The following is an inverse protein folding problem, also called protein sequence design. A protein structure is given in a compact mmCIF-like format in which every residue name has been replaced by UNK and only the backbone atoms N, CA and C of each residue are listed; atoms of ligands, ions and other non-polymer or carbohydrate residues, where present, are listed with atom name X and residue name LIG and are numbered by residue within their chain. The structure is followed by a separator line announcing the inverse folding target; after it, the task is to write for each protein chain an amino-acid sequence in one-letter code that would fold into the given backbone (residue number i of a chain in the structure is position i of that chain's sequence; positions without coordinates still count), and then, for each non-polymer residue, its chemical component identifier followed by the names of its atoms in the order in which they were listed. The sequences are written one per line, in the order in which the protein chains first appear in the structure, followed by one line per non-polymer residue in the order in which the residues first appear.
data_IF_794452312709
#
_entry.id   IF_794452312709
#
_cell.length_a   1.000
_cell.length_b   1.000
_cell.length_c   1.000
_cell.angle_alpha   90.00
_cell.angle_beta   90.00
_cell.angle_gamma   90.00
#
_symmetry.space_group_name_H-M   'P 1'
#
loop_
_entity.id
_entity.type
_entity.pdbx_description
1 polymer ?
#
# COMPACT_ATOMS: atom_id res chain seq x y z
N UNK A 1 26.37 -0.09 7.87
CA UNK A 1 25.17 -1.35 7.68
C UNK A 1 26.35 -2.32 6.65
N UNK A 2 26.27 -3.75 7.00
CA UNK A 2 26.78 -4.58 6.23
C UNK A 2 25.79 -4.69 4.91
N UNK A 3 26.12 -5.70 3.66
CA UNK A 3 25.76 -5.77 2.62
C UNK A 3 24.18 -6.81 2.91
N UNK A 4 24.64 -8.17 3.43
CA UNK A 4 23.68 -8.81 4.18
C UNK A 4 22.71 -8.34 4.82
N UNK A 5 22.87 -7.19 5.75
CA UNK A 5 21.76 -6.83 6.60
C UNK A 5 21.01 -6.22 5.83
N UNK A 6 21.80 -4.94 4.78
CA UNK A 6 20.30 -4.38 3.74
C UNK A 6 19.63 -4.98 3.03
N UNK A 7 20.47 -6.18 2.32
CA UNK A 7 19.88 -7.21 1.20
C UNK A 7 18.39 -7.72 2.76
N UNK A 8 19.05 -8.48 3.55
CA UNK A 8 17.43 -8.69 4.87
C UNK A 8 16.11 -7.96 4.94
N UNK A 9 16.72 -6.95 5.03
CA UNK A 9 15.70 -5.86 5.14
C UNK A 9 14.96 -5.32 4.20
N UNK A 10 15.79 -5.21 2.80
CA UNK A 10 15.29 -4.92 1.52
C UNK A 10 14.10 -5.98 1.48
N UNK A 11 14.70 -7.47 1.38
CA UNK A 11 13.52 -8.39 1.27
C UNK A 11 12.53 -8.57 2.15
N UNK A 12 12.49 -7.88 3.24
CA UNK A 12 11.39 -8.03 4.76
C UNK A 12 10.51 -6.72 3.59
N UNK A 13 11.17 -5.62 3.42
CA UNK A 13 10.53 -4.84 2.77
C UNK A 13 9.83 -4.53 1.74
N UNK A 14 10.52 -5.35 0.84
CA UNK A 14 9.15 -5.26 -0.49
C UNK A 14 8.66 -6.31 -0.87
N UNK A 15 9.41 -7.57 0.13
CA UNK A 15 7.37 -8.69 0.46
C UNK A 15 6.55 -8.33 1.36
N UNK A 16 6.74 -7.24 2.28
CA UNK A 16 5.50 -6.62 2.97
C UNK A 16 4.90 -5.60 1.86
N UNK A 17 5.89 -5.26 1.34
CA UNK A 17 4.93 -3.72 0.21
C UNK A 17 4.22 -4.82 -0.77
N UNK A 18 4.69 -6.04 -1.52
CA UNK A 18 3.70 -7.17 -2.20
C UNK A 18 2.28 -7.14 -0.96
N UNK A 19 2.38 -7.69 -0.35
CA UNK A 19 1.75 -8.15 0.38
C UNK A 19 0.43 -7.29 0.69
N UNK A 20 1.10 -5.73 1.13
CA UNK A 20 -0.61 -4.95 1.17
C UNK A 20 -0.31 -4.01 0.15
N UNK A 21 0.10 -4.20 -0.78
CA UNK A 21 -0.37 -3.50 -2.30
C UNK A 21 -1.37 -4.33 -2.84
N UNK A 22 -1.34 -6.02 -2.78
CA UNK A 22 -2.14 -7.03 -2.62
C UNK A 22 -3.75 -6.63 -2.00
N UNK A 23 -3.32 -6.70 -0.65
CA UNK A 23 -4.39 -5.89 0.48
C UNK A 23 -5.49 -5.12 -0.17
N UNK A 24 -4.54 -3.87 -0.39
CA UNK A 24 -5.07 -2.58 -1.06
C UNK A 24 -5.52 -3.23 -2.06
N UNK A 25 -5.54 -3.27 -3.17
CA UNK A 25 -5.98 -3.88 -4.42
C UNK A 25 -7.13 -4.64 -4.71
N UNK A 26 -6.87 -5.76 -3.50
CA UNK A 26 -8.53 -6.73 -3.53
C UNK A 26 -9.75 -6.02 -2.27
N UNK A 27 -8.78 -5.66 -1.45
CA UNK A 27 -10.03 -4.91 -0.89
C UNK A 27 -11.13 -3.44 -1.44
N UNK A 28 -10.12 -3.00 -2.18
CA UNK A 28 -10.93 -1.59 -2.94
C UNK A 28 -11.53 -2.05 -4.54
N UNK A 29 -10.94 -3.41 -4.99
CA UNK A 29 -11.61 -4.20 -5.54
C UNK A 29 -12.81 -4.90 -5.38
N UNK A 30 -12.95 -5.40 -4.34
CA UNK A 30 -14.03 -5.83 -3.67
C UNK A 30 -15.32 -4.80 -3.34
N UNK A 31 -14.88 -3.68 -3.07
CA UNK A 31 -15.66 -2.88 -2.29
C UNK A 31 -16.53 -1.91 -3.49
N UNK A 32 -15.16 -1.70 -4.68
CA UNK A 32 -16.08 -0.92 -5.81
C UNK A 32 -16.88 -2.01 -6.73
N UNK A 33 -16.45 -3.51 -6.79
CA UNK A 33 -16.99 -4.68 -7.41
C UNK A 33 -18.49 -4.28 -7.24
N UNK A 34 -18.54 -4.38 -5.69
CA UNK A 34 -19.94 -4.40 -5.14
C UNK A 34 -20.85 -3.27 -5.92
N UNK A 35 -20.56 -2.14 -5.62
CA UNK A 35 -20.91 -1.15 -5.94
C UNK A 35 -20.90 -0.44 -7.07
N UNK A 36 -20.25 -0.71 -8.38
CA UNK A 36 -20.50 -0.94 -9.53
C UNK A 36 -21.35 -0.24 -10.10
N UNK A 37 -22.11 -1.46 -10.29
CA UNK A 37 -23.71 -1.16 -11.01
C UNK A 37 -24.98 -0.50 -10.23
N UNK A 38 -24.88 -0.25 -8.82
CA UNK A 38 -25.89 0.58 -8.31
C UNK A 38 -25.27 2.00 -8.38
N UNK A 39 -24.43 2.53 -8.48
CA UNK A 39 -23.57 3.57 -8.16
C UNK A 39 -23.98 4.19 -9.77
N UNK A 40 -23.65 3.71 -10.59
CA UNK A 40 -23.76 3.96 -11.95
C UNK A 40 -25.29 4.11 -12.88
N UNK A 41 -25.63 5.12 -12.29
CA UNK A 41 -26.93 5.77 -12.59
C UNK A 41 -26.91 7.41 -13.06
N UNK A 42 -25.79 7.86 -13.76
CA UNK A 42 -25.62 9.25 -14.08
C UNK A 42 -25.97 8.93 -15.62
N UNK A 43 -26.52 10.20 -16.22
CA UNK A 43 -27.32 10.33 -17.29
C UNK A 43 -26.31 11.00 -18.30
N UNK A 44 -26.21 10.92 -19.32
CA UNK A 44 -25.68 11.60 -20.76
C UNK A 44 -24.23 10.73 -20.99
N UNK A 45 -23.66 9.43 -20.77
CA UNK A 45 -23.06 8.99 -21.03
C UNK A 45 -21.70 8.98 -20.20
N UNK A 46 -21.92 9.59 -19.15
CA UNK A 46 -20.70 9.39 -17.91
C UNK A 46 -20.84 8.47 -17.28
N UNK A 47 -19.72 7.94 -16.79
CA UNK A 47 -19.94 7.09 -15.63
C UNK A 47 -19.27 6.88 -14.45
N UNK A 48 -20.44 6.71 -13.38
CA UNK A 48 -20.42 7.13 -12.34
C UNK A 48 -20.49 5.91 -11.50
N UNK A 49 -19.31 5.27 -11.77
CA UNK A 49 -19.77 3.82 -11.38
C UNK A 49 -18.30 3.39 -10.00
N UNK A 50 -18.09 4.13 -9.92
CA UNK A 50 -16.93 4.33 -8.26
C UNK A 50 -17.29 4.98 -7.12
N UNK A 51 -17.10 4.24 -6.23
CA UNK A 51 -17.21 4.28 -4.30
C UNK A 51 -16.90 5.28 -4.32
N UNK A 52 -15.45 5.55 -4.84
CA UNK A 52 -14.87 7.08 -4.24
C UNK A 52 -15.23 8.45 -4.94
N UNK A 53 -15.17 9.60 -4.29
CA UNK A 53 -15.67 10.44 -4.71
C UNK A 53 -17.10 10.64 -5.24
N UNK A 54 -17.61 9.79 -4.68
CA UNK A 54 -19.57 10.03 -4.84
C UNK A 54 -20.63 11.07 -4.21
N UNK A 55 -21.51 11.43 -5.44
CA UNK A 55 -22.00 13.02 -5.09
C UNK A 55 -23.21 13.08 -4.57
N UNK A 56 -23.64 13.44 -3.68
CA UNK A 56 -25.03 13.93 -3.16
C UNK A 56 -25.66 14.68 -4.31
N UNK A 57 -26.70 14.23 -4.73
CA UNK A 57 -28.03 14.89 -5.61
C UNK A 57 -29.13 14.84 -4.85
N UNK A 58 -29.95 16.11 -5.36
CA UNK A 58 -31.74 16.45 -4.58
C UNK A 58 -32.24 15.03 -4.62
N UNK A 59 -31.85 14.01 -5.56
CA UNK A 59 -33.29 12.65 -5.75
C UNK A 59 -32.44 11.55 -5.60
N UNK A 60 -30.95 11.45 -5.73
CA UNK A 60 -29.94 10.36 -5.08
C UNK A 60 -28.89 10.26 -5.08
N UNK A 61 -27.89 9.63 -4.62
CA UNK A 61 -26.74 9.74 -4.49
C UNK A 61 -26.04 8.69 -5.51
N UNK A 62 -25.02 9.14 -6.19
CA UNK A 62 -24.40 8.94 -7.41
C UNK A 62 -22.97 8.34 -6.83
N UNK A 63 -22.32 7.59 -7.76
CA UNK A 63 -20.89 7.57 -7.39
C UNK A 63 -19.78 8.40 -8.50
N UNK A 64 -18.68 8.81 -8.08
CA UNK A 64 -17.76 9.10 -8.63
C UNK A 64 -17.50 8.59 -10.55
N UNK A 65 -16.67 9.62 -11.05
CA UNK A 65 -16.12 8.94 -11.89
C UNK A 65 -15.28 7.64 -12.10
N UNK A 66 -14.77 6.40 -12.34
CA UNK A 66 -14.72 5.19 -12.87
C UNK A 66 -13.01 5.59 -12.56
N UNK A 67 -12.61 6.38 -13.28
CA UNK A 67 -10.99 6.66 -13.13
C UNK A 67 -10.06 6.26 -11.31
N UNK A 68 -10.89 7.23 -10.60
CA UNK A 68 -10.11 6.92 -9.06
C UNK A 68 -10.29 5.45 -8.51
N UNK A 69 -11.43 4.62 -8.69
CA UNK A 69 -11.50 3.37 -8.15
C UNK A 69 -10.64 2.45 -9.36
N UNK A 70 -10.23 2.68 -10.88
CA UNK A 70 -9.59 2.09 -11.54
C UNK A 70 -7.83 2.10 -11.11
N UNK A 71 -7.61 3.26 -10.82
CA UNK A 71 -6.15 3.61 -10.19
C UNK A 71 -6.61 3.03 -8.72
N UNK A 72 -6.96 3.42 -7.93
CA UNK A 72 -6.58 2.71 -6.41
C UNK A 72 -7.04 1.15 -6.84
N UNK A 73 -7.73 0.16 -7.09
CA UNK A 73 -7.74 -0.80 -7.53
C UNK A 73 -6.61 -1.26 -8.53
N UNK A 74 -5.94 -0.50 -9.59
CA UNK A 74 -4.98 -1.91 -10.41
C UNK A 74 -3.92 -0.99 -10.32
N UNK A 75 -3.81 0.20 -9.78
CA UNK A 75 -2.17 1.29 -9.44
C UNK A 75 -1.73 0.44 -8.86
N UNK A 76 -1.83 -0.33 -7.50
CA UNK A 76 -0.86 -1.03 -6.73
C UNK A 76 -0.30 -2.15 -7.50
N UNK A 77 -0.81 -2.74 -8.64
CA UNK A 77 -0.43 -3.88 -9.41
C UNK A 77 0.88 -3.79 -9.90
N UNK A 78 0.95 -2.59 -10.55
CA UNK A 78 2.12 -2.16 -11.11
C UNK A 78 3.83 -2.36 -10.34
N UNK A 79 2.93 -1.75 -8.84
CA UNK A 79 4.66 -1.71 -7.91
C UNK A 79 4.52 -3.66 -7.08
N UNK A 80 3.70 -4.33 -7.01
CA UNK A 80 3.24 -5.37 -6.54
C UNK A 80 4.18 -6.19 -7.39
N UNK A 81 4.60 -5.80 -8.57
CA UNK A 81 4.98 -6.79 -9.85
C UNK A 81 6.71 -6.56 -9.54
N UNK A 82 6.89 -5.30 -9.18
CA UNK A 82 8.55 -4.76 -9.05
C UNK A 82 8.99 -5.60 -7.81
N UNK A 83 7.71 -5.51 -6.59
CA UNK A 83 8.35 -6.01 -5.62
C UNK A 83 8.72 -7.29 -5.29
N UNK A 84 7.27 -8.22 -6.02
CA UNK A 84 8.17 -9.40 -6.32
C UNK A 84 9.32 -9.94 -6.89
N UNK A 85 9.61 -9.30 -7.96
CA UNK A 85 11.00 -9.56 -8.50
C UNK A 85 12.43 -8.93 -7.69
N UNK A 86 12.11 -7.99 -6.75
CA UNK A 86 12.94 -7.75 -5.90
C UNK A 86 12.83 -8.52 -4.55
N UNK A 87 12.25 -9.05 -4.27
CA UNK A 87 11.91 -10.04 -3.27
C UNK A 87 12.79 -11.11 -3.45
N UNK A 88 12.15 -11.81 -4.70
CA UNK A 88 13.12 -12.92 -5.20
C UNK A 88 14.31 -12.73 -5.63
N UNK A 89 14.95 -11.39 -5.79
CA UNK A 89 16.58 -11.29 -6.33
C UNK A 89 17.29 -11.19 -4.66
N UNK A 90 16.64 -10.46 -4.11
CA UNK A 90 17.23 -9.94 -2.55
C UNK A 90 17.22 -11.77 -1.64
N UNK A 91 16.15 -12.22 -2.13
CA UNK A 91 15.56 -14.08 -0.98
C UNK A 91 16.45 -14.78 -1.97
N UNK A 92 17.09 -14.63 -3.02
CA UNK A 92 17.92 -15.64 -3.39
C UNK A 92 19.24 -15.26 -2.75
N UNK A 93 19.53 -13.94 -2.66
CA UNK A 93 20.71 -13.57 -2.50
C UNK A 93 21.36 -13.95 -1.31
N UNK A 94 20.24 -13.55 0.15
CA UNK A 94 20.54 -14.03 1.39
C UNK A 94 20.21 -15.47 1.44
N UNK A 95 19.42 -16.24 0.72
CA UNK A 95 19.17 -18.00 1.00
C UNK A 95 20.33 -18.37 0.95
N UNK A 96 20.87 -18.59 -0.64
CA UNK A 96 21.62 -19.26 -1.47
C UNK A 96 22.88 -18.23 -1.82
N UNK A 97 22.72 -17.07 -2.17
CA UNK A 97 24.69 -15.99 -1.94
C UNK A 97 25.80 -16.29 -0.71
N UNK A 98 24.37 -16.28 0.36
CA UNK A 98 25.22 -16.26 1.57
C UNK A 98 26.26 -17.15 1.36
N UNK A 99 27.63 -16.96 1.86
CA UNK A 99 28.67 -18.04 2.01
C UNK A 99 28.75 -18.24 3.44
N UNK A 100 28.52 -19.10 3.85
CA UNK A 100 28.26 -19.69 5.64
C UNK A 100 29.79 -19.97 5.80
N UNK A 101 29.74 -19.06 7.09
CA UNK A 101 31.72 -19.27 7.76
C UNK A 101 31.99 -20.35 7.77
N UNK A 102 33.19 -20.65 7.51
CA UNK A 102 34.30 -21.03 8.02
C UNK A 102 35.46 -20.09 9.01
N UNK A 103 35.36 -20.77 10.36
CA UNK A 103 35.99 -19.68 11.43
C UNK A 103 37.63 -20.17 10.97
N UNK A 104 38.32 -19.92 10.57
CA UNK A 104 39.77 -20.40 10.35
C UNK A 104 40.65 -19.57 11.47
N UNK A 105 41.14 -20.60 12.45
CA UNK A 105 42.32 -20.33 13.34
C UNK A 105 43.99 -20.23 12.39
N UNK A 106 43.86 -19.25 12.17
CA UNK A 106 45.63 -19.00 11.99
C UNK A 106 46.42 -18.87 12.68
N UNK A 107 47.38 -19.75 13.36
CA UNK A 107 48.70 -19.75 13.77
C UNK A 107 49.44 -19.00 13.11
N UNK A 108 50.42 -17.95 14.06
CA UNK A 108 51.42 -17.07 13.46
C UNK A 108 52.57 -17.10 14.48
N UNK A 109 53.67 -17.41 14.18
CA UNK A 109 54.90 -17.21 14.65
C UNK A 109 55.38 -15.63 14.36
N UNK A 110 55.60 -14.87 15.83
CA UNK A 110 56.08 -13.53 15.77
C UNK A 110 57.11 -13.26 15.51
N UNK A 111 58.58 -12.44 15.32
CA UNK A 111 59.87 -12.56 15.02
C UNK A 111 60.42 -13.02 16.72
N UNK A 112 59.52 -12.83 17.88
CA UNK A 112 59.90 -13.32 19.38
C UNK A 112 59.47 -14.12 19.40
N UNK A 113 59.49 -14.89 18.67
CA UNK A 113 59.04 -16.35 18.70
C UNK A 113 57.61 -17.16 19.27
N UNK A 114 56.58 -16.31 20.18
CA UNK A 114 55.64 -16.50 20.11
C UNK A 114 54.53 -16.70 19.30
N UNK A 115 53.35 -17.65 19.68
CA UNK A 115 52.38 -17.87 18.80
C UNK A 115 51.22 -17.23 19.37
N UNK A 116 51.32 -16.00 17.98
CA UNK A 116 50.01 -15.47 18.57
C UNK A 116 48.67 -16.09 17.28
N UNK A 117 47.53 -16.35 17.97
CA UNK A 117 46.73 -16.97 17.33
C UNK A 117 45.79 -15.95 16.95
N UNK A 118 45.37 -15.78 15.50
CA UNK A 118 45.23 -14.83 14.79
C UNK A 118 43.42 -15.71 14.51
N UNK A 119 42.27 -15.19 15.08
CA UNK A 119 41.10 -15.53 14.44
C UNK A 119 40.52 -15.09 13.45
N UNK A 120 40.80 -15.33 12.54
CA UNK A 120 39.95 -14.54 11.49
C UNK A 120 38.31 -15.03 11.20
N UNK A 121 38.04 -14.18 12.02
CA UNK A 121 36.36 -13.86 11.72
C UNK A 121 36.04 -13.29 10.17
N UNK A 122 35.87 -13.77 9.64
CA UNK A 122 35.38 -13.14 8.26
C UNK A 122 33.52 -13.01 8.40
N UNK A 123 33.37 -12.15 8.43
CA UNK A 123 32.34 -11.27 8.89
C UNK A 123 30.98 -11.97 7.32
N UNK A 124 29.95 -12.73 7.79
CA UNK A 124 29.31 -13.23 6.73
C UNK A 124 28.51 -11.85 5.33
N UNK A 125 29.13 -12.58 4.40
CA UNK A 125 28.63 -11.32 3.26
C UNK A 125 28.66 -11.90 1.93
N UNK A 126 27.25 -10.96 1.57
CA UNK A 126 26.82 -11.69 -0.15
C UNK A 126 27.90 -10.96 -0.91
N UNK A 127 27.84 -11.55 -2.14
CA UNK A 127 29.05 -11.12 -3.49
C UNK A 127 28.69 -9.79 -3.43
N UNK A 128 29.77 -8.54 -3.60
CA UNK A 128 29.45 -7.37 -3.84
C UNK A 128 28.79 -7.08 -4.77
N UNK A 129 27.71 -5.98 -4.60
CA UNK A 129 27.15 -5.36 -6.14
C UNK A 129 27.69 -4.21 -6.63
N UNK A 130 27.84 -4.19 -7.57
CA UNK A 130 28.51 -2.86 -8.15
C UNK A 130 27.16 -1.36 -7.61
N UNK A 131 28.17 -0.35 -7.27
CA UNK A 131 27.29 1.16 -7.48
C UNK A 131 25.93 1.00 -8.12
N UNK A 132 26.30 0.95 -9.55
CA UNK A 132 25.61 1.50 -10.51
C UNK A 132 23.99 0.33 -10.14
N UNK A 133 24.29 -0.74 -9.37
CA UNK A 133 22.94 -1.27 -9.18
C UNK A 133 21.98 -0.61 -7.86
N UNK A 134 23.00 -0.03 -6.43
CA UNK A 134 22.25 1.03 -5.76
C UNK A 134 21.85 1.58 -6.09
N UNK A 135 22.47 2.80 -6.55
CA UNK A 135 21.89 3.93 -7.47
C UNK A 135 20.83 3.93 -8.40
N UNK A 136 20.77 2.85 -9.30
CA UNK A 136 19.28 2.45 -10.26
C UNK A 136 17.93 2.05 -9.04
N UNK A 137 18.58 1.19 -8.40
CA UNK A 137 17.53 1.47 -7.08
C UNK A 137 17.04 2.21 -6.09
N UNK A 138 17.99 3.50 -5.94
CA UNK A 138 17.92 4.13 -5.10
C UNK A 138 16.50 5.21 -5.93
N UNK A 139 17.16 4.96 -7.41
CA UNK A 139 16.03 6.21 -7.50
C UNK A 139 14.99 5.23 -8.31
N UNK A 140 14.86 3.91 -8.61
CA UNK A 140 13.63 3.13 -8.92
C UNK A 140 12.72 3.25 -7.33
N UNK A 141 13.25 3.07 -6.62
CA UNK A 141 12.14 3.03 -5.28
C UNK A 141 11.94 4.77 -4.86
N UNK A 142 12.85 5.99 -5.11
CA UNK A 142 12.52 6.95 -4.64
C UNK A 142 10.96 6.92 -6.02
N UNK A 143 11.32 6.88 -7.49
CA UNK A 143 9.44 6.97 -7.91
C UNK A 143 8.56 6.19 -7.60
N UNK A 144 8.94 4.81 -7.11
CA UNK A 144 7.78 4.43 -6.05
C UNK A 144 7.23 4.59 -4.95
N UNK A 145 8.10 5.49 -4.29
CA UNK A 145 7.32 6.39 -2.96
C UNK A 145 6.57 7.62 -3.30
N UNK A 146 7.10 8.45 -4.69
CA UNK A 146 5.95 9.48 -5.46
C UNK A 146 5.02 8.62 -5.31
N UNK A 147 4.83 7.22 -6.20
CA UNK A 147 4.09 6.52 -6.89
C UNK A 147 2.93 6.30 -5.91
N UNK A 148 3.49 5.56 -4.99
CA UNK A 148 2.62 4.90 -3.66
C UNK A 148 1.81 5.95 -2.98
N UNK A 149 2.87 7.68 -2.38
CA UNK A 149 2.16 8.54 -1.86
C UNK A 149 0.86 8.82 -2.49
N UNK A 150 0.91 9.01 -4.40
CA UNK A 150 0.01 9.82 -4.99
C UNK A 150 -1.39 8.57 -4.69
N UNK A 151 -1.05 7.54 -4.74
CA UNK A 151 -2.04 6.22 -4.86
C UNK A 151 -3.04 6.24 -3.31
N UNK A 152 -1.92 6.25 -2.26
CA UNK A 152 -2.91 6.51 -0.95
C UNK A 152 -3.22 8.69 -0.65
N UNK A 153 -2.73 9.16 -1.38
CA UNK A 153 -3.95 10.45 -1.25
C UNK A 153 -5.16 10.43 -2.15
N UNK A 154 -4.77 9.82 -3.05
CA UNK A 154 -6.10 9.69 -4.13
C UNK A 154 -7.01 8.39 -3.33
N UNK A 155 -7.11 7.57 -2.62
CA UNK A 155 -7.93 6.54 -2.27
C UNK A 155 -8.18 7.37 -0.66
N UNK A 156 -7.36 8.09 -0.11
CA UNK A 156 -8.04 8.72 1.24
C UNK A 156 -8.35 9.96 0.72
N UNK A 157 -8.69 10.67 0.37
CA UNK A 157 -9.31 12.14 -0.61
C UNK A 157 -10.87 11.22 -0.79
N UNK A 158 -10.63 10.33 -1.84
CA UNK A 158 -11.65 9.97 -2.25
C UNK A 158 -12.58 9.16 -1.56
N UNK A 159 -12.17 8.69 -0.26
CA UNK A 159 -13.28 7.95 0.97
C UNK A 159 -13.84 9.26 1.55
N UNK A 160 -12.95 10.00 2.13
CA UNK A 160 -13.58 11.26 2.85
C UNK A 160 -14.74 12.23 2.34
N UNK A 161 -13.97 12.24 0.58
CA UNK A 161 -14.85 12.73 -0.15
C UNK A 161 -16.62 12.36 -0.17
N UNK A 162 -16.94 10.88 -0.50
CA UNK A 162 -17.64 9.58 -0.37
C UNK A 162 -18.23 10.30 0.99
N UNK A 163 -17.13 9.94 1.64
CA UNK A 163 -18.23 9.48 3.52
C UNK A 163 -18.55 11.21 3.73
N UNK A 164 -18.09 12.36 3.28
CA UNK A 164 -19.01 13.75 3.45
C UNK A 164 -20.20 14.24 2.70
N UNK A 165 -20.38 13.37 1.25
CA UNK A 165 -21.39 13.51 0.46
C UNK A 165 -22.38 12.99 1.28
N UNK A 166 -21.93 11.52 1.44
CA UNK A 166 -22.86 10.50 2.19
C UNK A 166 -23.69 11.17 3.43
N UNK A 167 -22.82 11.50 4.29
CA UNK A 167 -23.59 12.12 5.64
C UNK A 167 -24.61 13.50 4.96
N UNK A 168 -24.85 14.10 4.09
CA UNK A 168 -25.32 14.98 3.39
C UNK A 168 -26.66 13.90 2.89
N UNK A 169 -26.62 13.29 2.41
CA UNK A 169 -27.72 12.01 1.71
C UNK A 169 -28.33 11.63 2.78
N UNK A 170 -27.63 11.33 4.47
CA UNK A 170 -28.19 10.76 5.37
C UNK A 170 -29.32 11.37 6.01
N UNK A 171 -28.79 13.09 6.43
CA UNK A 171 -29.64 14.28 7.19
C UNK A 171 -31.04 14.19 6.06
N UNK A 172 -31.08 14.12 4.84
CA UNK A 172 -32.30 14.33 4.16
C UNK A 172 -32.94 12.47 3.82
N UNK A 173 -32.85 11.96 4.30
CA UNK A 173 -32.97 10.33 4.39
C UNK A 173 -33.85 10.18 5.81
N UNK A 174 -33.39 10.58 6.67
CA UNK A 174 -33.71 10.16 8.00
C UNK A 174 -34.76 10.82 8.23
N UNK A 175 -34.76 12.48 7.45
CA UNK A 175 -35.71 14.01 8.21
C UNK A 175 -35.13 14.39 9.66
N UNK A 176 -33.66 14.11 9.54
CA UNK A 176 -33.19 14.61 10.76
C UNK A 176 -32.99 15.79 10.74
N UNK A 177 -33.41 16.61 11.73
CA UNK A 177 -33.41 18.35 11.70
C UNK A 177 -33.14 18.88 13.71
N UNK A 178 -32.28 19.95 13.38
CA UNK A 178 -31.63 20.16 14.62
C UNK A 178 -31.25 19.82 15.41
N UNK A 179 -30.85 19.64 16.68
CA UNK A 179 -29.71 19.18 17.42
C UNK A 179 -29.20 17.50 16.93
N UNK A 180 -29.67 16.98 16.59
CA UNK A 180 -29.34 15.61 15.56
C UNK A 180 -28.33 15.86 14.52
N UNK A 181 -28.22 17.06 13.90
CA UNK A 181 -27.37 17.22 12.47
C UNK A 181 -25.44 17.26 13.13
N UNK A 182 -25.68 17.38 14.38
CA UNK A 182 -23.91 17.84 14.83
C UNK A 182 -24.00 15.82 14.78
N UNK A 183 -24.64 14.98 15.34
CA UNK A 183 -24.32 13.58 15.77
C UNK A 183 -23.76 13.05 14.37
N UNK A 184 -24.71 13.61 13.28
CA UNK A 184 -24.15 12.64 12.10
C UNK A 184 -23.18 13.17 11.25
N UNK A 185 -22.67 14.33 11.68
CA UNK A 185 -21.62 15.08 10.60
C UNK A 185 -20.11 15.08 11.77
N UNK A 186 -20.57 15.39 13.05
CA UNK A 186 -19.05 15.40 13.75
C UNK A 186 -19.16 14.26 14.53
N UNK A 187 -19.94 13.02 14.99
CA UNK A 187 -19.93 12.05 15.92
C UNK A 187 -19.44 10.38 15.30
N UNK A 188 -20.38 10.52 13.69
CA UNK A 188 -20.43 9.52 13.22
C UNK A 188 -19.38 9.18 11.95
N UNK A 189 -18.25 8.50 12.73
CA UNK A 189 -17.23 8.07 11.64
C UNK A 189 -17.38 7.36 10.10
N UNK A 190 -16.52 7.81 9.56
CA UNK A 190 -16.81 7.53 8.00
C UNK A 190 -16.65 6.08 7.91
N UNK A 191 -16.03 4.77 8.60
CA UNK A 191 -16.29 3.52 8.59
C UNK A 191 -18.06 3.21 8.85
N UNK A 192 -18.61 4.03 9.61
CA UNK A 192 -20.08 3.98 9.97
C UNK A 192 -20.76 4.33 9.15
N UNK A 193 -20.15 5.44 8.00
CA UNK A 193 -21.05 6.42 7.11
C UNK A 193 -21.11 5.25 6.12
N UNK A 194 -20.23 4.47 5.44
CA UNK A 194 -19.87 3.34 4.51
C UNK A 194 -20.99 2.33 5.00
N UNK A 195 -21.28 2.15 6.30
CA UNK A 195 -21.98 0.73 6.74
C UNK A 195 -23.17 0.58 6.56
N UNK A 196 -23.53 2.48 7.12
CA UNK A 196 -24.79 3.17 6.26
C UNK A 196 -25.62 2.88 5.40
N UNK A 197 -24.78 3.38 4.51
CA UNK A 197 -24.47 3.03 2.93
C UNK A 197 -24.44 1.80 2.59
N UNK A 198 -24.29 0.54 3.16
CA UNK A 198 -24.29 -0.57 2.57
C UNK A 198 -26.16 -1.03 3.26
N UNK A 199 -26.66 -0.72 4.05
CA UNK A 199 -27.76 -0.86 4.64
C UNK A 199 -28.79 -0.23 3.81
N UNK A 200 -28.73 1.16 3.56
CA UNK A 200 -29.99 1.95 3.77
C UNK A 200 -29.86 2.74 1.88
N UNK A 201 -28.66 2.14 1.54
CA UNK A 201 -28.88 2.78 -0.23
C UNK A 201 -29.56 1.31 -0.62
N UNK A 202 -30.62 2.19 -1.63
CA UNK A 202 -31.45 1.07 -2.46
C UNK A 202 -30.58 0.75 -3.58
N UNK A 203 -30.46 -0.50 -4.02
CA UNK A 203 -30.18 -1.05 -5.46
C UNK A 203 -30.64 -0.23 -6.60
N UNK A 204 -30.29 0.21 -7.55
CA UNK A 204 -30.73 0.68 -8.61
C UNK A 204 -31.99 -0.62 -9.20
N UNK A 205 -32.41 0.34 -10.19
CA UNK A 205 -32.81 -0.69 -11.39
C UNK A 205 -32.36 -1.17 -12.52
N UNK A 206 -31.24 -1.38 -12.57
CA UNK A 206 -30.12 -1.59 -13.48
C UNK A 206 -29.16 -2.20 -13.22
N UNK A 207 -29.09 -2.75 -11.63
CA UNK A 207 -28.14 -3.01 -11.02
C UNK A 207 -28.65 -3.72 -9.49
N UNK A 208 -28.38 -4.75 -9.48
CA UNK A 208 -28.77 -5.30 -8.24
C UNK A 208 -27.30 -6.10 -7.18
N UNK A 209 -27.48 -5.76 -5.90
CA UNK A 209 -26.47 -5.89 -5.23
C UNK A 209 -26.92 -6.89 -4.19
N UNK A 210 -25.92 -8.11 -4.70
CA UNK A 210 -25.62 -9.54 -3.37
C UNK A 210 -25.66 -9.16 -1.96
N UNK A 211 -26.81 -9.24 -1.57
CA UNK A 211 -26.47 -8.69 0.20
C UNK A 211 -25.78 -8.11 0.63
N UNK A 212 -25.17 -7.88 1.37
CA UNK A 212 -24.30 -6.66 2.16
C UNK A 212 -22.96 -7.54 2.54
N UNK A 213 -22.03 -6.44 2.44
CA UNK A 213 -21.03 -6.44 2.55
C UNK A 213 -20.14 -5.28 3.71
N UNK A 214 -19.11 -5.61 3.95
CA UNK A 214 -18.42 -4.29 5.01
C UNK A 214 -17.69 -3.59 4.50
N UNK A 215 -18.17 -2.34 3.51
CA UNK A 215 -17.73 -1.09 3.02
C UNK A 215 -16.72 -0.73 3.46
N UNK A 216 -17.13 -0.15 4.71
CA UNK A 216 -16.29 0.77 5.14
C UNK A 216 -15.07 -0.29 5.72
N UNK A 217 -14.88 -1.40 6.18
CA UNK A 217 -13.74 -1.76 6.63
C UNK A 217 -12.66 -2.07 5.34
N UNK A 218 -13.48 -3.02 4.13
CA UNK A 218 -12.91 -3.20 2.76
C UNK A 218 -11.95 -1.91 3.23
N UNK A 219 -12.42 -0.51 2.27
CA UNK A 219 -11.77 0.65 2.05
C UNK A 219 -11.01 1.22 3.33
N UNK A 220 -11.34 0.75 4.10
CA UNK A 220 -10.19 1.58 5.74
C UNK A 220 -9.03 0.03 5.99
N UNK A 221 -9.17 -1.06 5.69
CA UNK A 221 -7.67 -1.78 5.36
C UNK A 221 -7.09 -1.68 3.73
N UNK A 222 -7.69 -1.28 2.76
CA UNK A 222 -6.90 -0.48 1.80
C UNK A 222 -6.38 0.42 2.01
N UNK A 223 -6.63 1.86 3.05
CA UNK A 223 -6.08 2.79 2.98
C UNK A 223 -4.89 2.47 4.10
N UNK A 224 -4.97 1.69 5.10
CA UNK A 224 -4.19 1.75 5.77
C UNK A 224 -2.69 0.62 5.10
N UNK A 225 -3.28 -0.45 4.17
CA UNK A 225 -2.67 -1.17 3.20
C UNK A 225 -1.36 0.21 2.56
N UNK A 226 -2.23 0.26 2.21
CA UNK A 226 -1.85 1.76 0.91
C UNK A 226 -0.68 2.67 1.78
N UNK A 227 -1.33 3.49 2.91
CA UNK A 227 -0.06 3.73 3.79
C UNK A 227 1.49 3.26 4.14
N UNK A 228 1.11 1.44 4.73
CA UNK A 228 2.11 1.72 4.50
C UNK A 228 3.04 1.00 3.67
N UNK A 229 2.34 0.46 2.61
CA UNK A 229 3.16 0.24 1.32
C UNK A 229 3.99 1.48 0.96
N UNK A 230 3.44 3.00 1.26
CA UNK A 230 4.34 4.47 0.68
C UNK A 230 5.49 4.25 1.66
N UNK A 231 5.25 4.07 3.48
CA UNK A 231 5.88 3.86 4.01
C UNK A 231 7.38 3.08 4.15
N UNK A 232 6.70 1.94 3.95
CA UNK A 232 8.16 1.03 3.50
C UNK A 232 8.89 1.39 2.12
N UNK A 233 8.38 2.00 0.89
CA UNK A 233 8.99 2.05 -0.26
C UNK A 233 10.58 3.69 0.05
N UNK A 234 9.19 4.61 1.24
CA UNK A 234 10.49 5.54 1.54
C UNK A 234 11.58 4.77 2.78
N UNK A 235 11.32 3.68 3.04
CA UNK A 235 12.15 3.07 4.11
C UNK A 235 13.34 2.02 2.73
N UNK A 236 12.58 1.61 1.90
CA UNK A 236 13.84 0.80 1.44
C UNK A 236 14.46 1.97 0.09
N UNK A 237 13.87 3.00 -0.22
CA UNK A 237 15.04 4.50 -0.67
C UNK A 237 16.22 4.89 0.05
N UNK A 238 15.57 4.91 1.16
CA UNK A 238 16.66 5.29 2.47
C UNK A 238 17.98 4.41 2.57
N UNK A 239 17.68 3.01 2.62
CA UNK A 239 18.10 1.59 2.78
C UNK A 239 19.14 1.89 1.20
N UNK A 240 18.69 1.98 0.04
CA UNK A 240 19.51 1.69 -1.16
C UNK A 240 20.37 2.93 -1.47
N UNK A 241 19.84 3.98 -0.92
CA UNK A 241 20.55 5.26 -0.92
C UNK A 241 22.08 5.49 0.22
N UNK A 242 21.76 5.16 1.20
CA UNK A 242 22.49 4.87 2.34
C UNK A 242 23.89 3.67 1.43
N UNK A 243 23.05 2.46 0.77
CA UNK A 243 24.73 1.93 0.21
C UNK A 243 25.29 2.25 -0.93
N UNK A 244 24.34 3.45 -1.63
CA UNK A 244 25.16 3.87 -2.99
C UNK A 244 25.99 4.66 -2.53
N UNK A 245 26.05 5.24 -1.01
CA UNK A 245 27.15 6.18 -0.49
C UNK A 245 28.15 5.36 0.05
N UNK A 246 28.12 4.41 0.61
CA UNK A 246 29.42 3.38 1.28
C UNK A 246 30.41 2.72 0.30
N UNK A 247 30.08 3.24 -0.96
CA UNK A 247 30.86 2.32 -1.82
C UNK A 247 31.93 3.54 -2.42
N UNK A 248 32.56 4.55 -1.71
CA UNK A 248 33.13 5.06 -1.62
C UNK A 248 34.61 5.36 -0.44
#
# INVERSE_FOLDING_TARGET
MSQVLAEKRLLITYSLCTVLGAVASITTGIAWGHWKLTLDQCVNGKNCSCILYGQHTPSKFLGGSAAPCIWVTFGPLFYVLFTIAMSCFHGYRVIFSSRSVKTRTVMSKNDAGETVETRLVQIDDTAPLPRSFWVTLAVLTSIWTVYALVHFAIFLDGFYHTCNQYRRTLEILLGVHGTAIPVIHGRLSCQSIFDFMDYMQPSSGYGYRDGFIYTGADLIIGILAACFAWILFAMASFINIKRAKVQE
#
